data_IF_196482205087
#
_entry.id   IF_196482205087
#
_cell.length_a   1.000
_cell.length_b   1.000
_cell.length_c   1.000
_cell.angle_alpha   90.00
_cell.angle_beta   90.00
_cell.angle_gamma   90.00
#
_symmetry.space_group_name_H-M   'P 1'
#
loop_
_entity.id
_entity.type
_entity.pdbx_description
1 polymer ?
#
# COMPACT_ATOMS: atom_id res chain seq x y z
N UNK A 1 10.39 1.60 -1.94
CA UNK A 1 10.08 2.61 -2.85
C UNK A 1 10.75 3.72 -2.34
N UNK A 2 11.93 4.14 -2.83
CA UNK A 2 12.13 5.89 -2.71
C UNK A 2 11.37 6.70 -3.12
N UNK A 3 11.36 7.78 -2.21
CA UNK A 3 10.00 8.83 -2.48
C UNK A 3 11.25 10.09 -3.82
N UNK A 4 10.91 10.46 -4.73
CA UNK A 4 10.95 11.29 -5.68
C UNK A 4 12.47 11.99 -5.12
N UNK A 5 12.30 12.95 -4.13
CA UNK A 5 13.28 14.09 -3.46
C UNK A 5 14.11 13.06 -2.56
N UNK A 6 14.17 11.86 -3.11
CA UNK A 6 15.30 10.63 -2.25
C UNK A 6 15.36 11.40 -0.50
N UNK A 7 14.20 12.09 0.13
CA UNK A 7 14.28 12.08 1.81
C UNK A 7 13.29 10.84 2.27
N UNK A 8 12.97 9.98 1.61
CA UNK A 8 11.92 9.16 2.29
C UNK A 8 11.81 7.73 1.69
N UNK A 9 11.94 6.66 2.59
CA UNK A 9 11.58 5.21 1.70
C UNK A 9 10.04 4.68 2.26
N UNK A 10 9.33 4.37 1.11
CA UNK A 10 7.99 3.79 1.22
C UNK A 10 8.40 2.35 1.87
N UNK A 11 7.93 1.54 2.57
CA UNK A 11 8.02 0.16 2.58
C UNK A 11 6.99 -0.77 3.14
N UNK A 12 7.01 -1.53 2.76
CA UNK A 12 5.74 -2.58 2.95
C UNK A 12 6.20 -3.74 3.76
N UNK A 13 5.59 -4.23 5.56
CA UNK A 13 5.49 -5.42 5.92
C UNK A 13 4.44 -5.76 5.98
N UNK A 14 4.38 -7.17 6.31
CA UNK A 14 3.19 -7.97 6.69
C UNK A 14 2.78 -7.73 7.48
N UNK A 15 1.18 -7.50 7.80
CA UNK A 15 0.23 -6.70 8.71
C UNK A 15 0.66 -8.16 10.06
N UNK A 16 1.20 -8.00 11.40
CA UNK A 16 0.88 -8.88 12.19
C UNK A 16 0.01 -8.85 12.76
N UNK A 17 -0.90 -10.25 12.67
CA UNK A 17 -2.22 -10.53 13.05
C UNK A 17 -1.86 -10.63 14.29
N UNK A 18 -2.00 -10.10 15.90
CA UNK A 18 -2.53 -10.08 17.10
C UNK A 18 -3.58 -11.79 16.80
N UNK A 19 -2.61 -12.68 17.65
CA UNK A 19 -3.31 -13.83 17.89
C UNK A 19 -4.44 -13.66 18.83
N UNK A 20 -5.90 -13.48 18.39
CA UNK A 20 -6.90 -13.26 19.48
C UNK A 20 -7.70 -14.07 18.74
N UNK A 21 -8.55 -14.63 19.32
CA UNK A 21 -9.71 -15.82 19.29
C UNK A 21 -9.99 -16.13 17.69
N UNK A 22 -9.79 -17.35 17.55
CA UNK A 22 -10.78 -17.99 16.52
C UNK A 22 -12.05 -18.27 16.50
N UNK A 23 -12.87 -17.29 15.69
CA UNK A 23 -14.14 -17.78 15.67
C UNK A 23 -14.40 -18.35 14.31
N UNK A 24 -15.18 -19.79 14.60
CA UNK A 24 -15.37 -20.51 13.53
C UNK A 24 -16.47 -20.35 12.80
N UNK A 25 -16.75 -19.24 12.04
CA UNK A 25 -17.77 -19.25 11.21
C UNK A 25 -16.85 -19.06 9.71
N UNK A 26 -16.74 -20.08 9.28
CA UNK A 26 -16.13 -20.17 7.94
C UNK A 26 -17.40 -20.07 6.80
N UNK A 27 -17.21 -19.28 5.88
CA UNK A 27 -17.81 -18.82 4.82
C UNK A 27 -16.57 -18.69 4.12
N UNK A 28 -16.14 -20.11 2.70
CA UNK A 28 -15.15 -19.94 1.65
C UNK A 28 -15.33 -18.85 1.03
N UNK A 29 -14.90 -17.58 1.55
CA UNK A 29 -14.49 -16.61 -0.01
C UNK A 29 -13.71 -17.37 -0.49
N UNK A 30 -13.62 -17.57 -1.78
CA UNK A 30 -13.27 -18.12 -3.02
C UNK A 30 -11.70 -17.44 -3.24
N UNK A 31 -10.49 -17.65 -2.96
CA UNK A 31 -9.26 -16.98 -3.40
C UNK A 31 -8.77 -15.64 -2.76
N UNK A 32 -8.58 -15.23 -2.31
CA UNK A 32 -7.06 -14.69 -1.78
C UNK A 32 -6.56 -15.01 -0.79
N UNK A 33 -5.91 -15.07 -0.35
CA UNK A 33 -4.41 -15.23 0.93
C UNK A 33 -5.15 -14.19 1.60
N UNK A 34 -5.27 -14.15 3.33
CA UNK A 34 -5.68 -12.79 3.83
C UNK A 34 -4.08 -12.44 4.21
N UNK A 35 -3.16 -11.50 3.12
CA UNK A 35 -2.02 -10.77 2.92
C UNK A 35 -3.02 -9.52 3.12
N UNK A 36 -2.63 -9.49 4.61
CA UNK A 36 -2.82 -8.24 5.23
C UNK A 36 -1.50 -7.31 4.59
N UNK A 37 -0.65 -6.15 4.27
CA UNK A 37 0.39 -5.66 4.26
C UNK A 37 0.12 -4.37 4.98
N UNK A 38 1.06 -3.91 4.94
CA UNK A 38 1.33 -2.40 6.28
C UNK A 38 2.11 -2.03 5.42
N UNK A 39 1.92 -0.17 4.98
CA UNK A 39 2.43 0.63 4.68
C UNK A 39 3.38 1.33 5.41
N UNK A 40 4.79 1.52 5.85
CA UNK A 40 5.51 2.52 6.05
C UNK A 40 6.37 3.00 5.81
N UNK A 41 6.73 4.34 6.56
CA UNK A 41 8.37 5.20 6.18
C UNK A 41 9.23 5.21 6.60
N UNK A 42 10.47 5.47 6.39
CA UNK A 42 11.41 5.92 6.58
C UNK A 42 12.03 7.06 6.18
N UNK A 43 11.90 8.01 7.29
CA UNK A 43 12.45 9.11 7.26
C UNK A 43 14.14 9.39 7.30
N UNK A 44 14.70 9.81 6.05
CA UNK A 44 16.38 9.57 5.99
C UNK A 44 17.23 11.03 6.83
N UNK A 45 16.43 11.83 7.18
CA UNK A 45 16.74 12.92 7.81
C UNK A 45 17.51 12.52 9.21
N UNK A 46 16.79 11.64 10.02
CA UNK A 46 16.62 10.89 11.74
C UNK A 46 16.76 9.91 11.67
N UNK A 47 16.46 9.11 10.59
CA UNK A 47 16.13 7.62 11.00
C UNK A 47 15.10 6.73 11.16
N UNK A 48 13.89 7.64 11.75
CA UNK A 48 12.62 7.41 12.54
C UNK A 48 11.64 6.41 10.97
N UNK A 49 11.06 5.45 11.65
CA UNK A 49 10.18 5.19 10.87
C UNK A 49 9.00 4.93 11.56
N UNK A 50 7.77 4.92 11.48
CA UNK A 50 6.48 5.17 11.47
C UNK A 50 5.25 4.62 10.52
N UNK A 51 4.42 3.49 11.11
CA UNK A 51 3.93 2.80 10.19
C UNK A 51 2.51 3.76 9.83
N UNK A 52 2.20 3.83 8.88
CA UNK A 52 0.96 4.47 8.22
C UNK A 52 -0.38 3.71 8.20
N UNK A 53 -0.32 2.79 7.46
CA UNK A 53 -1.67 2.23 6.94
C UNK A 53 -1.79 0.84 6.27
N UNK A 54 -2.91 -0.15 7.05
CA UNK A 54 -2.48 -1.77 6.37
C UNK A 54 -3.48 -1.61 5.40
N UNK A 55 -3.29 -2.39 4.37
CA UNK A 55 -4.09 -3.08 3.43
C UNK A 55 -4.65 -4.35 2.70
N UNK A 56 -5.57 -4.71 2.20
CA UNK A 56 -5.48 -6.23 1.40
C UNK A 56 -5.03 -5.68 0.17
N UNK A 57 -3.67 -5.89 -0.74
CA UNK A 57 -3.31 -5.68 -1.96
C UNK A 57 -4.24 -6.65 -2.77
N UNK A 58 -5.05 -6.20 -3.73
CA UNK A 58 -4.85 -6.86 -5.14
C UNK A 58 -3.92 -7.76 -6.12
N UNK A 59 -4.49 -8.56 -6.44
CA UNK A 59 -3.33 -9.35 -7.35
C UNK A 59 -2.42 -8.36 -7.88
N UNK A 60 -2.61 -7.69 -8.80
CA UNK A 60 -1.96 -6.80 -9.71
C UNK A 60 -1.30 -6.05 -8.84
N UNK A 61 -1.60 -5.63 -7.67
CA UNK A 61 -0.68 -4.86 -6.91
C UNK A 61 0.44 -5.72 -6.17
N UNK A 62 0.07 -7.53 -5.91
CA UNK A 62 0.86 -8.69 -5.78
C UNK A 62 2.07 -8.38 -6.76
N UNK A 63 1.78 -8.33 -7.54
CA UNK A 63 2.66 -8.51 -8.77
C UNK A 63 3.61 -7.41 -8.87
N UNK A 64 3.29 -6.40 -8.77
CA UNK A 64 3.88 -5.33 -8.49
C UNK A 64 5.11 -4.98 -7.48
N UNK A 65 4.48 -5.53 -6.20
CA UNK A 65 5.26 -5.59 -4.94
C UNK A 65 6.22 -7.02 -5.65
N UNK A 66 5.92 -8.04 -5.87
CA UNK A 66 6.88 -9.38 -5.75
C UNK A 66 7.90 -8.73 -6.85
N UNK A 67 7.53 -8.12 -8.23
CA UNK A 67 8.95 -7.91 -8.98
C UNK A 67 8.83 -6.34 -9.30
N UNK A 68 9.30 -5.78 -7.76
CA UNK A 68 9.55 -4.51 -7.67
C UNK A 68 10.32 -3.67 -8.28
N UNK A 69 11.31 -4.68 -8.31
CA UNK A 69 12.79 -3.97 -8.71
C UNK A 69 12.61 -4.13 -10.68
N UNK A 70 12.41 -4.79 -11.01
CA UNK A 70 11.81 -4.38 -12.60
C UNK A 70 10.73 -3.83 -12.74
N UNK A 71 10.08 -2.99 -12.16
CA UNK A 71 8.58 -2.37 -12.45
C UNK A 71 9.51 -0.97 -11.95
N UNK A 72 10.51 -0.51 -11.42
CA UNK A 72 10.97 0.39 -10.62
C UNK A 72 11.31 1.73 -11.67
N UNK A 73 11.41 1.46 -12.69
CA UNK A 73 11.81 2.74 -13.88
C UNK A 73 10.52 2.86 -14.49
N UNK A 74 9.41 2.02 -14.52
CA UNK A 74 8.40 2.33 -15.10
C UNK A 74 6.67 2.49 -14.61
N UNK A 75 6.76 2.12 -13.06
CA UNK A 75 5.52 1.74 -12.13
C UNK A 75 5.97 2.43 -11.09
N UNK A 76 5.42 4.30 -10.86
CA UNK A 76 6.11 5.02 -9.39
C UNK A 76 4.68 4.90 -8.86
N UNK A 77 4.74 4.17 -7.61
CA UNK A 77 4.03 4.60 -6.80
C UNK A 77 3.80 5.87 -6.14
N UNK A 78 4.76 6.43 -5.83
CA UNK A 78 5.33 7.95 -5.01
C UNK A 78 4.93 8.43 -6.40
N UNK A 79 3.73 9.77 -5.88
CA UNK A 79 3.34 11.19 -6.63
C UNK A 79 4.52 12.05 -6.81
N UNK A 80 4.92 12.47 -8.26
CA UNK A 80 5.67 13.20 -8.21
C UNK A 80 6.75 14.36 -7.55
N UNK A 81 5.30 14.65 -6.20
CA UNK A 81 6.01 15.65 -5.93
C UNK A 81 6.05 14.89 -4.75
N UNK A 82 6.64 13.92 -4.41
CA UNK A 82 6.71 13.36 -2.76
C UNK A 82 5.47 13.46 -1.47
N UNK A 83 4.72 13.82 -2.47
CA UNK A 83 3.68 13.91 -0.77
C UNK A 83 3.01 12.65 -0.26
N UNK A 84 2.74 11.95 -1.74
CA UNK A 84 1.56 10.57 -1.61
C UNK A 84 1.90 9.32 -1.96
N UNK A 85 1.54 8.80 -2.10
CA UNK A 85 1.38 6.84 -2.31
C UNK A 85 0.48 6.06 -3.15
N UNK A 86 0.27 5.60 -3.96
CA UNK A 86 -1.00 5.45 -4.62
C UNK A 86 -1.22 3.77 -4.55
N UNK A 87 -2.30 2.95 -4.51
CA UNK A 87 -1.52 1.28 -4.37
C UNK A 87 -3.37 0.81 -4.73
N UNK A 88 -3.55 -0.20 -5.02
CA UNK A 88 -4.50 -1.01 -5.14
C UNK A 88 -4.87 -2.00 -4.37
N UNK A 89 -6.11 -1.38 -3.50
CA UNK A 89 -6.51 -2.49 -2.14
C UNK A 89 -7.99 -3.37 -2.38
N UNK A 90 -8.45 -4.24 -2.10
CA UNK A 90 -9.63 -5.02 -1.92
C UNK A 90 -10.18 -4.48 -0.01
N UNK A 91 -11.54 -4.33 -0.61
CA UNK A 91 -12.37 -3.90 0.22
C UNK A 91 -12.77 -4.98 1.32
N UNK A 92 -13.35 -4.51 2.33
CA UNK A 92 -13.87 -5.63 3.14
C UNK A 92 -15.26 -6.64 2.30
N UNK A 93 -15.92 -5.95 1.62
CA UNK A 93 -17.06 -6.17 0.68
C UNK A 93 -16.64 -6.66 -0.04
N UNK A 94 -15.42 -6.83 -0.51
CA UNK A 94 -14.64 -7.16 -1.62
C UNK A 94 -14.03 -6.78 -2.99
N UNK A 95 -14.58 -5.03 -3.13
CA UNK A 95 -14.56 -4.20 -3.72
C UNK A 95 -13.20 -3.45 -4.39
N UNK A 96 -12.66 -3.83 -5.30
CA UNK A 96 -11.54 -3.71 -6.00
C UNK A 96 -11.38 -2.11 -6.15
N UNK A 97 -10.27 -1.32 -5.53
CA UNK A 97 -10.31 -0.20 -5.40
C UNK A 97 -8.88 0.54 -5.65
N UNK A 98 -8.63 1.69 -5.72
CA UNK A 98 -7.39 2.57 -5.76
C UNK A 98 -7.58 3.55 -5.05
N UNK A 99 -6.39 3.48 -4.36
CA UNK A 99 -6.19 4.51 -2.90
C UNK A 99 -5.21 5.24 -3.24
N UNK A 100 -5.52 6.34 -2.15
CA UNK A 100 -3.99 7.45 -2.07
C UNK A 100 -3.76 7.49 -0.87
N UNK A 101 -2.73 7.91 -0.28
CA UNK A 101 -2.27 7.85 0.82
C UNK A 101 -1.18 8.90 0.72
N UNK A 102 -1.70 10.28 1.39
CA UNK A 102 -1.13 11.57 1.53
C UNK A 102 -0.25 11.68 3.27
N UNK A 103 1.00 11.36 3.13
CA UNK A 103 1.94 11.29 4.02
C UNK A 103 2.10 13.16 4.33
N UNK A 104 1.70 14.14 4.00
CA UNK A 104 2.34 15.48 3.90
C UNK A 104 0.58 16.00 4.59
N UNK A 105 -0.42 15.29 4.81
CA UNK A 105 -1.85 15.33 5.43
C UNK A 105 -1.78 15.69 6.66
N UNK A 106 -2.31 16.36 7.85
CA UNK A 106 -2.51 16.71 9.30
C UNK A 106 -2.68 15.22 9.64
N UNK A 107 -3.75 14.35 8.67
CA UNK A 107 -3.81 13.03 9.27
C UNK A 107 -4.22 12.12 8.49
N UNK A 108 -2.89 10.87 8.34
CA UNK A 108 -2.26 10.53 7.26
C UNK A 108 -3.14 9.36 7.28
N UNK A 109 -4.75 9.39 6.84
CA UNK A 109 -5.42 8.40 6.73
C UNK A 109 -5.54 7.82 4.94
N UNK A 110 -5.63 6.52 4.40
CA UNK A 110 -5.91 6.27 3.39
C UNK A 110 -7.25 7.01 2.34
N UNK A 111 -7.78 7.42 1.45
CA UNK A 111 -8.87 7.62 0.56
C UNK A 111 -9.19 7.13 -0.78
N UNK A 112 -10.38 6.58 -1.08
CA UNK A 112 -10.56 6.01 -2.60
C UNK A 112 -10.47 6.90 -3.72
N UNK A 113 -10.15 6.71 -4.79
CA UNK A 113 -9.97 7.61 -5.83
C UNK A 113 -10.82 7.25 -6.74
N UNK A 114 -11.53 6.16 -6.39
CA UNK A 114 -12.30 4.77 -8.07
C UNK A 114 -11.90 3.25 -7.27
N UNK A 115 -13.08 2.45 -8.31
CA UNK A 115 -12.72 1.36 -8.61
C UNK A 115 -11.38 1.24 -9.79
N UNK A 116 -10.44 -0.04 -9.24
CA UNK A 116 -9.81 -0.09 -9.95
C UNK A 116 -8.41 -1.16 -9.68
N UNK A 117 -7.51 -1.46 -9.64
CA UNK A 117 -6.56 -2.70 -9.81
C UNK A 117 -5.23 -2.51 -9.43
N UNK A 118 -4.90 -1.32 -9.67
CA UNK A 118 -3.59 -1.08 -9.81
C UNK A 118 -3.70 0.92 -10.15
N UNK A 119 -2.95 1.78 -9.42
CA UNK A 119 -2.46 2.53 -9.79
C UNK A 119 -0.90 3.35 -9.90
N UNK A 120 -0.70 4.14 -10.77
CA UNK A 120 0.75 4.52 -11.33
C UNK A 120 0.84 5.84 -11.52
N UNK A 121 1.59 6.59 -10.77
CA UNK A 121 1.83 8.19 -11.27
C UNK A 121 2.93 7.97 -12.17
N UNK A 122 2.61 9.22 -13.25
CA UNK A 122 3.00 9.45 -14.62
C UNK A 122 3.61 10.87 -13.93
N UNK A 123 5.26 10.86 -14.45
CA UNK A 123 5.74 12.25 -14.80
C UNK A 123 5.32 13.13 -16.14
N UNK A 124 5.61 14.46 -15.29
CA UNK A 124 5.30 15.32 -15.72
C UNK A 124 6.37 16.50 -16.22
#
# INVERSE_FOLDING_TARGET
FWSPDSQSIAFITPARRSAGTFDASYTPRLQQPELELTWSLLDLSDGSSQRLASFNPTNEMIYVITYFDQFAQSHRLWSPDSRALVYGEVTAEGDLIISILDIAADRVVPYSIGQGVLGIWSYQ
#
